data_IF_089801442722
#
_entry.id   IF_089801442722
#
_cell.length_a   1.000
_cell.length_b   1.000
_cell.length_c   1.000
_cell.angle_alpha   90.00
_cell.angle_beta   90.00
_cell.angle_gamma   90.00
#
_symmetry.space_group_name_H-M   'P 1'
#
loop_
_entity.id
_entity.type
_entity.pdbx_description
1 polymer ?
#
# COMPACT_ATOMS: atom_id res chain seq x y z
N UNK A 1 -70.40 3.29 27.19
CA UNK A 1 -69.10 2.51 26.81
C UNK A 1 -69.84 1.28 25.93
N UNK A 2 -70.77 1.12 25.52
CA UNK A 2 -71.36 -0.06 25.12
C UNK A 2 -70.61 -1.61 24.39
N UNK A 3 -71.18 -2.83 24.98
CA UNK A 3 -70.66 -4.04 24.88
C UNK A 3 -70.49 -4.14 23.25
N UNK A 4 -71.53 -3.42 21.98
CA UNK A 4 -71.19 -3.66 20.88
C UNK A 4 -70.34 -3.18 20.38
N UNK A 5 -69.65 -2.03 20.77
CA UNK A 5 -68.40 -1.69 20.23
C UNK A 5 -67.08 -2.40 20.32
N UNK A 6 -67.40 -3.08 21.59
CA UNK A 6 -66.06 -4.04 21.71
C UNK A 6 -65.91 -5.17 21.20
N UNK A 7 -67.74 -5.70 20.60
CA UNK A 7 -67.49 -7.37 19.75
C UNK A 7 -67.11 -6.75 18.50
N UNK A 8 -67.74 -5.78 17.87
CA UNK A 8 -67.52 -5.61 16.69
C UNK A 8 -66.00 -5.00 16.34
N UNK A 9 -65.09 -4.68 17.13
CA UNK A 9 -63.52 -4.53 17.52
C UNK A 9 -63.18 -6.15 17.68
N UNK A 10 -63.44 -6.94 18.24
CA UNK A 10 -62.95 -8.25 18.51
C UNK A 10 -63.06 -9.03 17.38
N UNK A 11 -64.31 -9.34 16.96
CA UNK A 11 -64.36 -10.11 15.47
C UNK A 11 -63.98 -9.20 14.57
N UNK A 12 -63.46 -8.08 14.16
CA UNK A 12 -62.85 -7.41 12.90
C UNK A 12 -61.13 -7.79 13.18
N UNK A 13 -60.81 -7.79 14.19
CA UNK A 13 -59.90 -8.34 14.87
C UNK A 13 -59.35 -9.60 14.77
N UNK A 14 -60.40 -11.06 15.05
CA UNK A 14 -59.73 -11.79 14.78
C UNK A 14 -60.14 -11.74 13.47
N UNK A 15 -60.61 -11.90 12.40
CA UNK A 15 -60.52 -12.01 10.79
C UNK A 15 -59.32 -11.24 10.19
N UNK A 16 -58.74 -9.99 11.18
CA UNK A 16 -57.63 -9.45 10.75
C UNK A 16 -56.43 -10.25 10.86
N UNK A 17 -56.64 -10.90 12.15
CA UNK A 17 -55.75 -11.92 12.61
C UNK A 17 -55.60 -13.32 12.01
N UNK A 18 -56.61 -13.57 11.42
CA UNK A 18 -56.73 -14.99 10.57
C UNK A 18 -56.10 -14.68 9.35
N UNK A 19 -56.40 -13.51 8.23
CA UNK A 19 -55.67 -13.13 7.05
C UNK A 19 -54.29 -12.97 6.85
N UNK A 20 -54.08 -11.60 8.37
CA UNK A 20 -52.21 -12.49 8.64
C UNK A 20 -51.46 -13.80 8.63
N UNK A 21 -52.42 -14.23 9.33
CA UNK A 21 -51.94 -16.20 9.94
C UNK A 21 -51.85 -16.89 8.25
N UNK A 22 -52.79 -16.62 7.85
CA UNK A 22 -52.63 -17.39 6.18
C UNK A 22 -51.80 -16.75 5.14
N UNK A 23 -51.90 -15.39 5.29
CA UNK A 23 -50.32 -14.84 4.67
C UNK A 23 -49.07 -15.47 5.36
N UNK A 24 -48.67 -15.54 6.12
CA UNK A 24 -47.83 -15.68 7.03
C UNK A 24 -47.59 -17.56 6.62
N UNK A 25 -48.44 -18.55 6.68
CA UNK A 25 -48.17 -19.31 6.22
C UNK A 25 -47.80 -19.71 4.71
N UNK A 26 -48.59 -19.14 3.81
CA UNK A 26 -48.35 -18.90 1.98
C UNK A 26 -46.87 -18.46 2.28
N UNK A 27 -46.22 -17.59 2.88
CA UNK A 27 -45.50 -16.45 2.50
C UNK A 27 -44.42 -16.48 3.39
N UNK A 28 -44.76 -17.13 4.56
CA UNK A 28 -43.28 -17.30 5.51
C UNK A 28 -42.22 -17.75 5.20
N UNK A 29 -42.39 -18.75 3.99
CA UNK A 29 -41.06 -19.61 3.96
C UNK A 29 -40.03 -18.81 2.81
N UNK A 30 -40.51 -17.79 2.70
CA UNK A 30 -39.70 -16.81 1.56
C UNK A 30 -39.16 -16.06 2.33
N UNK A 31 -39.90 -15.48 3.42
CA UNK A 31 -38.99 -14.67 4.64
C UNK A 31 -37.92 -15.37 5.40
N UNK A 32 -37.99 -16.80 5.35
CA UNK A 32 -37.34 -17.91 6.57
C UNK A 32 -35.71 -18.38 5.19
N UNK A 33 -36.13 -18.74 3.98
CA UNK A 33 -35.27 -18.60 3.09
C UNK A 33 -34.55 -17.42 2.80
N UNK A 34 -35.32 -15.89 2.79
CA UNK A 34 -34.25 -14.87 2.63
C UNK A 34 -33.65 -14.82 3.91
N UNK A 35 -33.73 -14.90 5.20
CA UNK A 35 -33.07 -15.01 6.15
C UNK A 35 -31.74 -16.06 6.57
N UNK A 36 -32.52 -17.22 5.79
CA UNK A 36 -31.44 -18.30 5.41
C UNK A 36 -29.88 -17.65 4.72
N UNK A 37 -30.73 -17.38 3.68
CA UNK A 37 -29.22 -16.57 2.20
C UNK A 37 -28.76 -15.63 2.86
N UNK A 38 -29.33 -14.72 3.48
CA UNK A 38 -28.58 -13.20 4.22
C UNK A 38 -27.70 -13.48 5.57
N UNK A 39 -28.09 -14.35 6.34
CA UNK A 39 -27.43 -14.92 7.47
C UNK A 39 -26.04 -16.16 7.24
N UNK A 40 -26.57 -16.97 5.81
CA UNK A 40 -25.51 -18.11 5.55
C UNK A 40 -24.52 -16.57 4.77
N UNK A 41 -24.65 -16.26 3.66
CA UNK A 41 -24.15 -15.69 3.28
C UNK A 41 -22.68 -14.25 4.05
N UNK A 42 -23.37 -14.00 5.07
CA UNK A 42 -23.06 -13.32 5.93
C UNK A 42 -21.77 -14.12 6.46
N UNK A 43 -22.33 -14.99 7.28
CA UNK A 43 -21.39 -16.04 7.85
C UNK A 43 -20.04 -16.68 7.30
N UNK A 44 -20.23 -16.93 5.75
CA UNK A 44 -19.34 -17.19 4.64
C UNK A 44 -18.21 -15.91 4.35
N UNK A 45 -19.30 -14.99 4.57
CA UNK A 45 -18.46 -13.89 4.18
C UNK A 45 -17.27 -13.35 5.53
N UNK A 46 -17.79 -13.68 6.49
CA UNK A 46 -16.95 -13.10 7.53
C UNK A 46 -16.14 -14.31 8.03
N UNK A 47 -16.49 -15.75 7.51
CA UNK A 47 -15.61 -16.91 8.00
C UNK A 47 -14.35 -16.38 6.68
N UNK A 48 -14.65 -16.04 5.61
CA UNK A 48 -12.87 -16.05 4.32
C UNK A 48 -12.48 -14.62 5.47
N UNK A 49 -13.01 -13.28 5.62
CA UNK A 49 -12.36 -12.77 5.88
C UNK A 49 -11.58 -12.72 7.30
N UNK A 50 -12.25 -13.74 8.51
CA UNK A 50 -11.11 -13.93 9.61
C UNK A 50 -10.00 -15.22 8.99
N UNK A 51 -10.19 -15.75 7.96
CA UNK A 51 -9.44 -17.26 7.08
C UNK A 51 -8.51 -16.17 6.95
N UNK A 52 -8.60 -15.10 5.97
CA UNK A 52 -7.44 -13.93 4.99
C UNK A 52 -6.90 -13.33 5.93
N UNK A 53 -7.27 -12.54 6.95
CA UNK A 53 -6.87 -11.99 8.17
C UNK A 53 -5.94 -12.92 8.98
N UNK A 54 -5.85 -14.48 9.48
CA UNK A 54 -4.72 -15.17 9.61
C UNK A 54 -4.08 -15.32 9.12
N UNK A 55 -4.10 -15.67 7.81
CA UNK A 55 -3.37 -15.83 6.70
C UNK A 55 -2.18 -14.58 6.80
N UNK A 56 -2.51 -13.42 6.84
CA UNK A 56 -2.24 -12.19 6.90
C UNK A 56 -1.10 -12.11 7.91
N UNK A 57 -1.55 -12.57 9.31
CA UNK A 57 -1.32 -12.43 10.47
C UNK A 57 -0.10 -13.47 10.43
N UNK A 58 -0.02 -14.98 10.27
CA UNK A 58 0.95 -15.65 10.49
C UNK A 58 1.77 -15.52 9.60
N UNK A 59 1.80 -14.35 8.38
CA UNK A 59 3.02 -13.78 7.09
C UNK A 59 3.52 -13.24 8.28
N UNK A 60 2.96 -12.30 8.56
CA UNK A 60 3.20 -11.07 9.28
C UNK A 60 4.75 -11.67 10.28
N UNK A 61 3.81 -12.95 11.29
CA UNK A 61 4.69 -12.98 12.39
C UNK A 61 5.70 -13.79 12.06
N UNK A 62 5.80 -14.47 10.94
CA UNK A 62 7.02 -15.34 10.46
C UNK A 62 8.33 -14.13 9.72
N UNK A 63 7.66 -12.82 8.69
CA UNK A 63 8.63 -11.95 8.61
C UNK A 63 9.28 -11.33 9.73
N UNK A 64 8.56 -10.86 10.65
CA UNK A 64 8.72 -10.25 12.41
C UNK A 64 9.52 -11.10 12.31
N UNK A 65 9.46 -12.55 12.78
CA UNK A 65 10.53 -13.43 13.33
C UNK A 65 11.94 -13.86 12.48
N UNK A 66 11.97 -13.37 10.88
CA UNK A 66 13.13 -13.67 10.27
C UNK A 66 13.63 -12.28 10.49
N UNK A 67 13.17 -11.20 10.91
CA UNK A 67 13.59 -10.21 10.62
C UNK A 67 14.21 -9.61 11.97
N UNK A 68 14.30 -10.37 12.87
CA UNK A 68 15.09 -10.32 14.22
C UNK A 68 16.42 -10.63 14.19
N UNK A 69 16.95 -11.06 13.26
CA UNK A 69 18.43 -11.21 12.86
C UNK A 69 19.05 -10.05 12.57
N UNK A 70 20.20 -9.75 13.24
CA UNK A 70 20.66 -8.75 12.96
C UNK A 70 21.87 -8.90 11.55
N UNK A 71 21.73 -10.34 11.15
CA UNK A 71 23.11 -10.05 10.48
C UNK A 71 22.18 -10.26 8.96
N UNK A 72 22.52 -9.97 7.56
CA UNK A 72 22.00 -9.81 6.77
C UNK A 72 21.82 -11.44 6.30
N UNK A 73 22.83 -12.32 6.12
CA UNK A 73 22.77 -13.75 5.62
C UNK A 73 21.47 -14.93 6.50
N UNK A 74 21.86 -14.54 7.60
CA UNK A 74 20.75 -15.53 8.29
C UNK A 74 19.28 -15.07 8.12
N UNK A 75 19.48 -13.94 7.63
CA UNK A 75 17.98 -12.98 7.72
C UNK A 75 17.45 -13.42 6.66
N UNK A 76 18.54 -13.54 5.48
CA UNK A 76 17.77 -14.09 4.11
C UNK A 76 17.62 -15.05 4.21
N UNK A 77 18.43 -16.19 4.97
CA UNK A 77 17.91 -17.66 4.56
C UNK A 77 16.58 -17.72 5.37
N UNK A 78 16.39 -17.19 6.66
CA UNK A 78 14.91 -17.31 7.46
C UNK A 78 13.93 -16.65 6.36
N UNK A 79 13.75 -16.08 5.77
CA UNK A 79 13.20 -14.67 4.74
C UNK A 79 12.68 -15.84 3.49
N UNK A 80 14.01 -16.87 3.31
CA UNK A 80 13.87 -17.72 2.41
C UNK A 80 12.59 -18.68 2.34
N UNK A 81 12.95 -19.48 3.73
CA UNK A 81 11.71 -20.53 4.10
C UNK A 81 10.41 -20.15 4.50
N UNK A 82 9.87 -18.67 4.12
CA UNK A 82 8.83 -18.40 4.28
C UNK A 82 7.90 -18.00 3.09
N UNK A 83 6.27 -18.48 3.04
CA UNK A 83 5.72 -18.58 1.76
C UNK A 83 4.57 -17.52 1.86
N UNK A 84 4.27 -16.59 1.34
CA UNK A 84 3.42 -16.10 1.10
C UNK A 84 2.07 -16.78 0.37
N UNK A 85 0.75 -16.49 0.50
CA UNK A 85 -0.27 -16.73 -0.20
C UNK A 85 -1.07 -15.71 -1.01
N UNK A 86 -0.77 -14.67 -1.21
CA UNK A 86 -1.48 -13.72 -1.51
C UNK A 86 -0.27 -12.74 -2.33
N UNK A 87 -0.61 -12.04 -3.29
CA UNK A 87 0.25 -11.62 -4.31
C UNK A 87 1.15 -10.32 -3.59
N UNK A 88 -0.18 -9.76 -2.80
CA UNK A 88 0.59 -8.68 -2.04
C UNK A 88 1.38 -9.05 -0.98
N UNK A 89 1.68 -10.14 0.21
CA UNK A 89 2.18 -10.58 0.83
C UNK A 89 3.26 -11.20 0.16
N UNK A 90 3.48 -11.62 -0.95
CA UNK A 90 4.44 -12.33 -1.89
C UNK A 90 5.52 -11.13 -2.32
N UNK A 91 4.64 -10.02 -3.08
CA UNK A 91 5.61 -8.74 -2.71
C UNK A 91 6.25 -7.81 -1.69
N UNK A 92 5.65 -8.18 -1.17
CA UNK A 92 6.33 -7.22 0.19
C UNK A 92 7.47 -8.22 0.85
N UNK A 93 7.32 -9.51 1.06
CA UNK A 93 7.97 -10.77 1.21
C UNK A 93 9.53 -10.53 0.21
N UNK A 94 9.29 -10.24 -0.84
CA UNK A 94 10.30 -10.24 -2.27
C UNK A 94 10.87 -9.21 -2.04
N UNK A 95 10.46 -8.00 -1.26
CA UNK A 95 11.07 -6.87 -0.85
C UNK A 95 11.83 -6.82 -0.15
N UNK A 96 11.48 -7.55 1.07
CA UNK A 96 12.35 -7.93 2.43
C UNK A 96 13.18 -8.46 2.27
N UNK A 97 13.53 -10.17 1.79
CA UNK A 97 14.41 -10.78 1.03
C UNK A 97 15.43 -10.02 0.21
N UNK A 98 14.73 -9.04 -0.53
CA UNK A 98 16.02 -8.04 -1.54
C UNK A 98 17.22 -7.56 -0.07
N UNK A 99 16.19 -6.92 0.52
CA UNK A 99 16.90 -5.82 1.78
C UNK A 99 17.90 -6.65 2.57
N UNK A 100 17.82 -8.32 2.76
CA UNK A 100 18.54 -8.94 3.70
C UNK A 100 19.27 -9.26 3.04
N UNK A 101 19.43 -9.89 1.39
CA UNK A 101 20.33 -9.93 0.08
C UNK A 101 21.64 -8.63 0.35
N UNK A 102 21.02 -7.26 0.10
CA UNK A 102 21.30 -6.20 -0.23
C UNK A 102 22.58 -6.35 0.83
N UNK A 103 22.28 -6.33 2.63
CA UNK A 103 22.86 -6.69 3.56
C UNK A 103 23.94 -7.58 3.48
N UNK A 104 23.74 -8.92 2.87
CA UNK A 104 24.64 -9.77 2.74
C UNK A 104 25.86 -9.86 1.75
N UNK A 105 25.67 -8.46 1.18
CA UNK A 105 26.33 -8.21 0.26
C UNK A 105 26.02 -9.27 -1.18
N UNK A 106 24.76 -9.22 -1.66
CA UNK A 106 24.11 -9.87 -2.42
C UNK A 106 23.31 -8.99 -3.45
N UNK A 107 23.98 -7.83 -3.92
CA UNK A 107 23.26 -7.06 -4.44
C UNK A 107 22.01 -7.32 -5.52
N UNK A 108 23.17 -7.91 -6.64
CA UNK A 108 22.58 -8.87 -7.52
C UNK A 108 21.21 -9.45 -7.98
N UNK A 109 21.29 -10.94 -6.66
CA UNK A 109 20.42 -11.07 -6.51
C UNK A 109 18.96 -10.30 -5.93
N UNK A 110 19.34 -9.17 -5.28
CA UNK A 110 18.36 -8.20 -4.31
C UNK A 110 18.03 -7.79 -5.83
N UNK A 111 18.80 -7.13 -6.57
CA UNK A 111 17.61 -6.68 -7.98
C UNK A 111 16.70 -7.74 -8.64
N UNK A 112 17.44 -9.03 -8.63
CA UNK A 112 16.76 -9.87 -9.23
C UNK A 112 15.23 -9.92 -8.69
N UNK A 113 15.31 -10.13 -7.23
CA UNK A 113 13.55 -10.32 -6.27
C UNK A 113 13.05 -8.93 -6.59
N UNK A 114 13.78 -7.73 -7.01
CA UNK A 114 13.07 -6.64 -7.23
C UNK A 114 12.47 -6.56 -8.08
N UNK A 115 12.86 -6.98 -9.60
CA UNK A 115 12.44 -7.28 -10.56
C UNK A 115 11.04 -8.14 -10.92
N UNK A 116 10.98 -8.92 -9.68
CA UNK A 116 9.75 -9.89 -10.14
C UNK A 116 8.79 -8.93 -9.62
N UNK A 117 8.91 -8.12 -8.57
CA UNK A 117 7.96 -7.47 -7.99
C UNK A 117 7.49 -6.23 -9.48
N UNK A 118 8.86 -5.56 -9.77
CA UNK A 118 8.19 -4.54 -10.46
C UNK A 118 7.59 -5.01 -11.91
N UNK A 119 8.16 -6.15 -12.30
CA UNK A 119 7.20 -6.29 -13.55
C UNK A 119 6.13 -7.43 -13.81
N UNK A 120 5.83 -7.61 -12.63
CA UNK A 120 4.04 -8.17 -11.90
C UNK A 120 3.37 -7.28 -12.66
N UNK A 121 2.32 -7.11 -13.37
CA UNK A 121 1.31 -6.44 -13.95
C UNK A 121 0.02 -6.83 -12.90
N UNK A 122 -0.20 -7.65 -12.49
CA UNK A 122 -1.22 -8.12 -11.74
C UNK A 122 -0.99 -7.30 -9.79
N UNK A 123 0.21 -6.89 -10.05
CA UNK A 123 -0.25 -5.61 -8.68
C UNK A 123 -0.30 -4.20 -9.12
N UNK A 124 -1.02 -4.14 -7.91
CA UNK A 124 -0.81 -2.20 -7.92
C UNK A 124 0.51 -1.56 -8.33
N UNK A 125 -0.10 -0.52 -8.88
CA UNK A 125 1.31 0.24 -9.39
C UNK A 125 2.11 0.79 -7.88
N UNK A 126 2.16 1.08 -7.03
CA UNK A 126 2.60 0.97 -5.79
C UNK A 126 3.46 0.00 -5.55
N UNK A 127 3.24 -0.85 -5.76
CA UNK A 127 4.47 -1.58 -5.19
C UNK A 127 5.73 -2.22 -5.91
N UNK A 128 4.84 -1.97 -7.33
CA UNK A 128 5.52 -1.98 -8.77
C UNK A 128 6.81 -0.97 -8.40
N UNK A 129 6.39 0.35 -8.17
CA UNK A 129 7.16 1.29 -8.12
C UNK A 129 8.35 1.32 -7.39
N UNK A 130 7.73 1.09 -6.16
CA UNK A 130 8.57 0.78 -4.71
C UNK A 130 10.08 0.15 -5.30
N UNK A 131 9.29 -1.22 -6.02
CA UNK A 131 10.36 -2.23 -6.40
C UNK A 131 11.05 -1.86 -7.11
N UNK A 132 11.05 -1.42 -8.29
CA UNK A 132 11.78 -0.25 -9.07
C UNK A 132 12.87 0.31 -8.53
N UNK A 133 12.39 1.70 -7.80
CA UNK A 133 12.89 2.02 -7.00
C UNK A 133 14.12 1.83 -6.26
N UNK A 134 13.73 0.94 -5.30
CA UNK A 134 14.43 0.04 -4.82
C UNK A 134 15.40 -0.74 -5.50
N UNK A 135 15.75 -1.43 -6.85
CA UNK A 135 16.33 -1.88 -7.40
C UNK A 135 17.46 -0.93 -7.89
N UNK A 136 17.09 0.41 -8.66
CA UNK A 136 18.11 0.88 -9.00
C UNK A 136 18.71 2.30 -7.98
N UNK A 137 17.95 2.06 -6.72
CA UNK A 137 18.75 2.28 -5.40
C UNK A 137 20.38 1.27 -5.60
N UNK A 138 20.25 -0.07 -5.92
CA UNK A 138 21.10 -1.31 -5.79
C UNK A 138 21.83 -1.32 -6.84
N UNK A 139 22.13 -0.48 -7.97
CA UNK A 139 22.52 -0.52 -8.93
C UNK A 139 23.52 0.90 -9.68
N UNK A 140 23.91 1.20 -8.49
CA UNK A 140 24.93 2.51 -8.62
C UNK A 140 26.62 1.87 -9.18
N UNK A 141 26.64 0.69 -8.78
CA UNK A 141 28.00 0.58 -9.85
C UNK A 141 27.73 -0.96 -10.52
N UNK A 142 26.60 -0.78 -11.33
CA UNK A 142 26.45 -1.61 -12.06
C UNK A 142 25.41 -0.99 -13.62
N UNK A 143 24.93 0.07 -12.94
CA UNK A 143 24.86 1.04 -14.29
C UNK A 143 25.16 2.55 -14.12
N UNK A 144 25.46 2.49 -15.75
CA UNK A 144 25.42 4.08 -15.45
C UNK A 144 24.97 5.31 -15.15
N UNK A 145 25.10 5.84 -14.94
CA UNK A 145 24.49 7.82 -14.54
C UNK A 145 23.42 7.72 -15.36
N UNK A 146 23.55 7.30 -16.60
CA UNK A 146 22.55 8.11 -18.07
C UNK A 146 21.48 6.97 -17.90
N UNK A 147 21.82 5.41 -17.52
CA UNK A 147 20.65 4.58 -17.39
C UNK A 147 20.58 4.81 -15.59
N UNK A 148 20.77 5.09 -14.54
CA UNK A 148 19.66 5.11 -14.04
C UNK A 148 19.11 6.37 -13.93
N UNK A 149 19.16 7.50 -14.22
CA UNK A 149 18.57 8.51 -14.40
C UNK A 149 17.96 8.44 -15.38
N UNK A 150 17.64 7.60 -16.85
CA UNK A 150 16.62 7.37 -17.43
C UNK A 150 15.21 6.42 -17.02
N UNK A 151 15.66 5.17 -15.78
CA UNK A 151 15.07 4.74 -15.48
C UNK A 151 14.04 5.49 -13.81
N UNK A 152 15.00 6.52 -13.62
CA UNK A 152 14.41 7.44 -12.52
C UNK A 152 13.10 8.33 -13.07
N UNK A 153 13.58 8.73 -14.11
CA UNK A 153 12.68 9.74 -14.89
C UNK A 153 11.50 8.93 -15.13
N UNK A 154 11.70 7.62 -15.77
CA UNK A 154 10.09 6.51 -15.93
C UNK A 154 9.23 6.78 -14.62
N UNK A 155 9.85 6.90 -14.03
CA UNK A 155 9.20 6.65 -11.89
C UNK A 155 8.71 8.07 -11.54
N UNK A 156 9.55 9.62 -12.09
CA UNK A 156 8.89 10.60 -11.83
C UNK A 156 8.04 11.29 -12.68
N UNK A 157 7.21 10.92 -13.32
CA UNK A 157 6.51 11.02 -14.05
C UNK A 157 5.27 11.98 -13.49
N UNK A 158 4.26 12.77 -13.68
CA UNK A 158 3.48 13.28 -13.13
C UNK A 158 2.72 12.77 -12.83
N UNK A 159 1.86 12.50 -11.37
CA UNK A 159 0.56 11.83 -10.79
C UNK A 159 1.46 10.27 -10.10
N UNK A 160 2.79 9.98 -10.78
CA UNK A 160 3.22 8.53 -10.40
C UNK A 160 3.34 8.90 -8.48
N UNK A 161 3.56 7.31 -7.72
CA UNK A 161 3.17 7.03 -6.27
C UNK A 161 4.75 7.79 -5.60
N UNK A 162 6.13 7.53 -6.56
CA UNK A 162 7.47 8.00 -6.28
C UNK A 162 7.83 9.46 -6.94
N UNK A 163 7.09 9.83 -7.67
CA UNK A 163 7.83 11.28 -8.66
C UNK A 163 8.47 11.74 -7.70
N UNK A 164 8.33 12.25 -6.21
CA UNK A 164 9.34 13.35 -5.76
C UNK A 164 10.51 12.71 -5.61
N UNK A 165 10.17 11.61 -4.97
CA UNK A 165 11.55 10.25 -4.30
C UNK A 165 12.46 9.85 -5.16
N UNK A 166 11.58 10.21 -6.91
CA UNK A 166 12.35 9.72 -8.14
C UNK A 166 13.33 10.83 -8.72
N UNK A 167 12.46 12.52 -8.69
CA UNK A 167 13.07 13.48 -8.96
C UNK A 167 14.20 13.81 -8.32
N UNK A 168 13.94 13.88 -6.66
CA UNK A 168 15.20 13.44 -5.66
C UNK A 168 16.50 12.53 -6.19
N UNK A 169 16.32 11.69 -6.40
CA UNK A 169 17.00 10.63 -7.33
C UNK A 169 18.03 11.53 -8.46
N UNK A 170 17.05 11.97 -8.95
CA UNK A 170 17.65 12.72 -10.46
C UNK A 170 18.50 13.33 -9.89
N UNK A 171 18.19 14.16 -9.37
CA UNK A 171 19.11 15.10 -8.25
C UNK A 171 20.15 15.46 -7.70
N UNK A 172 20.25 14.20 -7.11
CA UNK A 172 21.74 13.34 -6.69
C UNK A 172 22.22 12.78 -8.26
N UNK A 173 22.02 12.80 -8.84
CA UNK A 173 22.74 12.28 -10.34
C UNK A 173 23.05 13.22 -10.95
N UNK A 174 22.57 14.38 -10.59
CA UNK A 174 22.88 15.87 -11.04
C UNK A 174 24.18 16.40 -10.35
N UNK A 175 24.08 15.85 -9.03
CA UNK A 175 25.13 16.44 -7.87
C UNK A 175 26.71 15.95 -8.56
N UNK A 176 26.37 13.89 -8.82
CA UNK A 176 27.28 13.05 -8.86
C UNK A 176 27.88 13.82 -10.71
N UNK A 177 27.66 13.89 -11.59
CA UNK A 177 27.86 14.58 -12.53
C UNK A 177 28.45 16.10 -12.75
N UNK A 178 28.52 17.07 -11.48
CA UNK A 178 29.12 17.97 -11.19
C UNK A 178 27.80 19.19 -11.87
N UNK A 179 26.94 19.02 -11.84
CA UNK A 179 25.92 19.91 -12.33
C UNK A 179 25.17 20.81 -11.02
N UNK A 180 25.59 20.89 -9.98
CA UNK A 180 25.16 21.55 -9.24
C UNK A 180 23.61 22.42 -9.30
N UNK A 181 23.96 23.40 -10.51
CA UNK A 181 22.74 24.24 -10.78
C UNK A 181 21.51 23.58 -10.94
N UNK A 182 21.33 22.54 -11.87
CA UNK A 182 20.40 21.70 -12.38
C UNK A 182 19.84 20.73 -11.12
N UNK A 183 21.21 20.55 -10.11
CA UNK A 183 20.33 19.70 -9.01
C UNK A 183 19.89 20.83 -8.19
N UNK A 184 19.96 21.99 -7.61
CA UNK A 184 19.34 22.68 -7.05
C UNK A 184 17.57 23.50 -8.01
N UNK A 185 18.17 23.37 -8.76
CA UNK A 185 16.39 24.11 -9.50
C UNK A 185 15.19 22.91 -9.34
N UNK A 186 16.00 21.22 -9.82
CA UNK A 186 15.13 20.67 -9.48
C UNK A 186 15.10 20.23 -7.64
N UNK A 187 15.80 20.79 -7.01
CA UNK A 187 14.95 20.22 -5.19
C UNK A 187 14.25 21.61 -5.24
N UNK A 188 14.56 22.59 -5.66
CA UNK A 188 13.66 23.63 -5.59
C UNK A 188 12.11 23.68 -5.96
N UNK A 189 12.27 23.05 -7.00
CA UNK A 189 10.80 22.16 -7.70
C UNK A 189 10.29 21.63 -6.77
N UNK A 190 10.98 20.46 -5.94
CA UNK A 190 10.59 19.62 -5.14
C UNK A 190 10.35 20.27 -3.87
N UNK A 191 10.72 20.99 -3.19
CA UNK A 191 10.54 21.88 -2.01
C UNK A 191 9.15 22.84 -2.61
N UNK A 192 8.68 23.23 -3.77
CA UNK A 192 7.78 23.72 -3.96
C UNK A 192 6.44 23.08 -4.40
N UNK A 193 6.63 21.74 -4.31
CA UNK A 193 5.65 20.92 -4.70
C UNK A 193 4.55 20.92 -3.76
N UNK A 194 3.19 20.74 -3.91
CA UNK A 194 2.35 20.61 -3.17
C UNK A 194 2.09 19.48 -2.27
N UNK A 195 2.54 18.22 -3.34
CA UNK A 195 2.45 16.81 -2.91
C UNK A 195 4.04 16.80 -1.98
N UNK A 196 4.77 17.00 -1.43
CA UNK A 196 6.16 16.99 -1.00
C UNK A 196 5.83 16.46 0.87
N UNK A 197 6.51 15.62 1.14
CA UNK A 197 6.26 15.37 2.62
C UNK A 197 7.35 15.91 3.78
N UNK A 198 6.93 16.38 4.71
CA UNK A 198 7.98 17.33 5.43
C UNK A 198 9.49 16.99 5.33
N UNK A 199 9.62 15.42 5.30
CA UNK A 199 10.74 15.01 5.85
C UNK A 199 11.57 15.15 4.18
N UNK A 200 10.54 14.93 3.33
CA UNK A 200 11.29 15.67 1.85
C UNK A 200 12.18 16.68 2.13
N UNK A 201 11.00 17.61 2.31
CA UNK A 201 11.09 18.84 1.72
C UNK A 201 12.39 19.82 3.02
N UNK A 202 12.41 18.88 3.90
CA UNK A 202 13.39 19.34 5.21
C UNK A 202 14.74 18.90 4.15
N UNK A 203 14.56 17.36 3.95
CA UNK A 203 15.93 16.76 3.02
C UNK A 203 16.62 17.78 2.08
N UNK A 204 15.56 17.82 1.25
CA UNK A 204 15.82 18.65 -0.22
C UNK A 204 16.25 20.08 0.13
N UNK A 205 15.71 20.58 1.00
CA UNK A 205 16.62 22.36 1.50
C UNK A 205 18.00 22.10 2.48
N UNK A 206 18.08 20.88 3.16
CA UNK A 206 19.35 20.81 3.22
C UNK A 206 20.26 20.54 2.00
N UNK A 207 19.91 19.96 1.41
CA UNK A 207 20.93 19.95 -0.19
C UNK A 207 21.10 20.93 -0.72
N UNK A 208 19.79 21.65 -0.97
CA UNK A 208 20.18 22.83 -1.70
C UNK A 208 21.32 24.20 -0.79
N UNK A 209 21.04 23.66 0.22
CA UNK A 209 22.20 24.89 1.38
C UNK A 209 23.63 24.33 0.70
N UNK A 210 23.87 22.99 1.16
CA UNK A 210 24.99 22.35 1.07
C UNK A 210 25.62 22.32 -0.50
N UNK A 211 24.91 22.72 -1.67
CA UNK A 211 25.42 23.55 -2.81
C UNK A 211 25.45 24.46 -3.17
N UNK A 212 25.27 25.28 -1.72
CA UNK A 212 25.40 26.81 -1.97
C UNK A 212 23.76 27.54 -2.44
N UNK A 213 23.12 27.07 -2.41
CA UNK A 213 21.63 27.28 -3.20
C UNK A 213 20.82 28.35 -1.90
N UNK A 214 20.35 29.34 -2.07
CA UNK A 214 18.98 29.69 -1.24
C UNK A 214 17.67 29.29 -1.34
N UNK A 215 17.00 29.20 -0.88
CA UNK A 215 15.52 29.20 -0.79
C UNK A 215 15.43 30.36 -0.66
N UNK A 216 14.61 31.12 -1.66
CA UNK A 216 14.06 32.70 -1.26
C UNK A 216 12.60 32.40 -0.21
N UNK A 217 13.43 33.10 1.09
CA UNK A 217 12.84 33.58 1.99
C UNK A 217 11.84 34.23 1.68
N UNK A 218 10.44 33.59 1.40
CA UNK A 218 9.56 34.17 1.19
C UNK A 218 8.61 34.86 2.80
N UNK A 219 9.32 36.02 2.93
CA UNK A 219 8.85 37.14 3.95
C UNK A 219 8.44 36.68 4.61
N UNK A 220 8.47 35.77 5.78
CA UNK A 220 8.00 36.50 7.28
C UNK A 220 7.73 37.94 7.55
N UNK A 221 6.78 38.22 6.90
CA UNK A 221 5.98 39.65 7.76
C UNK A 221 6.37 39.68 9.01
N UNK A 222 6.83 39.46 9.90
CA UNK A 222 6.36 39.80 10.98
C UNK A 222 5.31 40.90 11.02
N UNK A 223 3.88 41.00 11.43
CA UNK A 223 2.60 41.61 11.61
C UNK A 223 1.98 41.23 12.99
#
# INVERSE_FOLDING_TARGET
MSDTDSFIEEVTEEVRRDRLFVMLKRYGWIGGLAVVLIVGGAAFSEYNKAKDLAAAQTLGDEMIAALSSDEGQPRAEALNEISAKTPGGAAVLAMLQAGALADAGQPEEAVARLQTVALDGDLPLIYRHIASFKALGLQQDSLSTAERRLQFDALAQPGAPLALLAAEQIALLDIEEGNAEAAIDRLKAIVEDAGVTADLKERATQVIVALGGALDEAVVSEG
#
